data_IF_874735465054
#
_entry.id   IF_874735465054
#
_cell.length_a   1.000
_cell.length_b   1.000
_cell.length_c   1.000
_cell.angle_alpha   90.00
_cell.angle_beta   90.00
_cell.angle_gamma   90.00
#
_symmetry.space_group_name_H-M   'P 1'
#
loop_
_entity.id
_entity.type
_entity.pdbx_description
1 polymer ?
#
# COMPACT_ATOMS: atom_id res chain seq x y z
N UNK A 1 -1.25 -9.74 -2.50
CA UNK A 1 -1.18 -9.04 -1.12
C UNK A 1 -0.33 -9.05 -0.49
N UNK A 2 -0.15 -7.82 0.71
CA UNK A 2 1.25 -8.07 1.62
C UNK A 2 0.97 -8.26 3.29
N UNK A 3 1.44 -8.65 4.19
CA UNK A 3 0.84 -8.23 5.34
C UNK A 3 1.93 -7.49 5.91
N UNK A 4 1.63 -6.83 7.42
CA UNK A 4 2.94 -5.81 7.91
C UNK A 4 2.81 -6.89 9.38
N UNK A 5 4.27 -7.55 9.45
CA UNK A 5 4.58 -8.36 10.99
C UNK A 5 4.11 -7.45 11.83
N UNK A 6 3.98 -7.71 13.67
CA UNK A 6 3.85 -7.03 15.01
C UNK A 6 5.72 -6.01 14.68
N UNK A 7 6.68 -6.70 13.90
CA UNK A 7 8.00 -6.49 13.98
C UNK A 7 8.31 -5.08 13.02
N UNK A 8 7.09 -4.73 12.34
CA UNK A 8 7.48 -4.03 10.81
C UNK A 8 7.91 -4.36 10.21
N UNK A 9 7.97 -5.42 9.81
CA UNK A 9 8.31 -6.20 8.30
C UNK A 9 7.08 -6.47 7.29
N UNK A 10 7.74 -6.03 5.96
CA UNK A 10 6.52 -6.49 5.06
C UNK A 10 6.72 -7.78 4.48
N UNK A 11 5.75 -8.86 4.66
CA UNK A 11 5.75 -10.12 4.14
C UNK A 11 4.87 -10.11 2.40
N UNK A 12 5.05 -11.00 1.79
CA UNK A 12 3.99 -11.53 0.61
C UNK A 12 3.31 -12.51 1.24
N UNK A 13 1.84 -12.34 1.29
CA UNK A 13 1.05 -13.35 1.94
C UNK A 13 0.09 -13.54 0.88
N UNK A 14 -0.84 -14.82 0.82
CA UNK A 14 -1.76 -15.22 0.22
C UNK A 14 -3.13 -14.80 1.17
N UNK A 15 -4.43 -14.22 0.90
CA UNK A 15 -5.34 -14.03 1.33
C UNK A 15 -5.88 -14.95 2.34
N UNK A 16 -6.18 -16.23 1.51
CA UNK A 16 -6.49 -17.34 2.71
C UNK A 16 -4.97 -17.79 4.04
N UNK A 17 -4.10 -17.58 3.55
CA UNK A 17 -3.28 -17.41 4.64
C UNK A 17 -3.16 -16.49 5.94
N UNK A 18 -3.41 -15.52 5.23
CA UNK A 18 -3.68 -14.02 6.30
C UNK A 18 -4.75 -14.29 7.27
N UNK A 19 -5.89 -14.62 6.50
CA UNK A 19 -7.05 -14.84 7.15
C UNK A 19 -7.23 -16.03 8.23
N UNK A 20 -6.31 -16.72 8.12
CA UNK A 20 -6.07 -18.47 9.23
C UNK A 20 -5.34 -18.39 9.76
N UNK A 21 -3.89 -17.24 9.87
CA UNK A 21 -2.53 -17.39 10.71
C UNK A 21 -2.10 -16.19 10.87
N UNK A 22 -2.36 -15.37 10.16
CA UNK A 22 -1.86 -13.90 10.13
C UNK A 22 -2.71 -12.72 10.98
N UNK A 23 -3.81 -12.76 10.99
CA UNK A 23 -4.91 -12.00 11.47
C UNK A 23 -5.04 -12.11 13.27
N UNK A 24 -4.68 -13.57 13.34
CA UNK A 24 -4.73 -13.79 14.48
C UNK A 24 -3.25 -13.13 15.26
N UNK A 25 -2.66 -13.64 14.60
CA UNK A 25 -1.33 -13.15 15.28
C UNK A 25 -1.00 -11.69 15.33
N UNK A 26 -1.47 -10.51 15.02
CA UNK A 26 -1.66 -9.20 15.17
C UNK A 26 -1.28 -8.66 13.72
N UNK A 27 -1.12 -9.71 13.16
CA UNK A 27 -0.34 -8.63 11.62
C UNK A 27 -1.45 -7.86 10.89
N UNK A 28 -0.82 -6.63 10.27
CA UNK A 28 -2.33 -6.21 9.40
C UNK A 28 -1.70 -6.57 7.96
N UNK A 29 -3.24 -7.13 7.71
CA UNK A 29 -3.07 -6.87 6.16
C UNK A 29 -2.59 -5.59 5.42
N UNK A 30 -1.55 -5.33 4.58
CA UNK A 30 -1.76 -4.35 3.48
C UNK A 30 -2.66 -4.71 2.46
N UNK A 31 -3.81 -4.40 2.28
CA UNK A 31 -4.92 -4.91 1.41
C UNK A 31 -4.33 -3.74 0.40
N UNK A 32 -4.39 -3.86 -0.65
CA UNK A 32 -3.98 -3.46 -2.10
C UNK A 32 -5.08 -2.03 -2.36
N UNK A 33 -6.06 -2.05 -1.47
CA UNK A 33 -7.17 -1.19 -0.94
C UNK A 33 -6.12 0.05 -0.24
N UNK A 34 -4.95 0.47 -0.94
CA UNK A 34 -4.30 1.44 -0.33
C UNK A 34 -5.31 2.42 0.47
N UNK A 35 -5.39 3.26 1.39
CA UNK A 35 -5.96 4.37 2.02
C UNK A 35 -4.75 5.17 1.53
N UNK A 36 -5.15 5.56 0.07
CA UNK A 36 -4.24 6.37 -0.68
C UNK A 36 -4.05 8.14 0.08
N UNK A 37 -5.05 8.24 0.79
CA UNK A 37 -5.75 9.28 1.55
C UNK A 37 -4.58 8.88 3.12
N UNK A 38 -4.29 8.59 3.52
CA UNK A 38 -3.88 8.24 4.66
C UNK A 38 -1.89 8.16 4.58
N UNK A 39 -1.87 7.82 2.93
CA UNK A 39 -0.52 8.05 3.07
C UNK A 39 0.21 9.42 2.83
N UNK A 40 1.42 9.38 2.99
CA UNK A 40 2.26 10.41 2.55
C UNK A 40 2.32 10.77 1.22
N UNK A 41 2.74 11.86 0.13
CA UNK A 41 2.70 12.22 -0.58
C UNK A 41 4.30 11.59 -1.21
N UNK A 42 5.38 11.16 -0.49
CA UNK A 42 6.09 10.58 -0.55
C UNK A 42 6.24 9.20 -1.40
N UNK A 43 5.27 8.42 -0.19
CA UNK A 43 4.56 7.18 -0.41
C UNK A 43 4.00 6.74 -1.42
N UNK A 44 2.95 7.60 -1.93
CA UNK A 44 2.04 7.61 -3.41
C UNK A 44 3.56 7.85 -4.54
N UNK A 45 4.14 8.84 -4.07
CA UNK A 45 5.28 8.70 -5.76
C UNK A 45 6.08 7.36 -5.56
N UNK A 46 5.99 6.97 -4.81
CA UNK A 46 6.90 5.88 -4.51
C UNK A 46 6.18 4.64 -5.59
N UNK A 47 4.93 4.61 -4.98
CA UNK A 47 3.63 3.50 -5.35
C UNK A 47 3.81 3.87 -6.86
N UNK A 48 3.59 5.17 -7.79
CA UNK A 48 3.38 5.71 -8.67
C UNK A 48 4.91 5.00 -9.89
N UNK A 49 5.82 5.31 -9.27
CA UNK A 49 7.09 4.85 -9.46
C UNK A 49 6.65 3.46 -9.61
N UNK A 50 6.18 2.70 -8.79
CA UNK A 50 6.27 0.98 -9.32
C UNK A 50 5.79 0.81 -9.73
N UNK A 51 4.23 1.10 -10.43
CA UNK A 51 3.36 1.18 -10.74
C UNK A 51 3.46 1.66 -12.56
N UNK A 52 5.02 2.30 -12.63
CA UNK A 52 5.45 3.35 -13.51
C UNK A 52 4.10 4.22 -14.31
N UNK A 53 3.63 5.16 -13.06
CA UNK A 53 2.42 6.12 -13.74
C UNK A 53 3.59 7.34 -13.32
N UNK A 54 3.65 8.37 -15.08
CA UNK A 54 4.06 9.45 -14.87
C UNK A 54 3.30 10.74 -14.37
N UNK A 55 4.22 11.12 -13.66
CA UNK A 55 3.62 12.62 -13.07
C UNK A 55 4.55 13.91 -12.73
N UNK A 56 4.02 14.88 -13.26
CA UNK A 56 4.95 15.67 -12.54
C UNK A 56 5.60 16.11 -11.45
N UNK A 57 6.31 16.91 -10.85
CA UNK A 57 6.82 17.09 -9.45
C UNK A 57 6.14 18.14 -8.68
N UNK A 58 5.23 18.53 -9.58
CA UNK A 58 4.39 19.34 -8.88
C UNK A 58 3.05 18.53 -8.68
N UNK A 59 2.91 17.55 -8.54
CA UNK A 59 1.21 16.81 -8.75
C UNK A 59 1.00 16.84 -7.31
N UNK A 60 -0.08 17.21 -6.84
CA UNK A 60 -0.65 17.37 -5.44
C UNK A 60 -0.70 15.53 -4.90
N UNK A 61 -0.89 15.67 -3.78
CA UNK A 61 -1.47 14.54 -3.24
C UNK A 61 -2.32 13.78 -3.52
N UNK A 62 -3.49 14.33 -3.79
CA UNK A 62 -4.96 13.94 -4.37
C UNK A 62 -5.08 13.49 -5.71
N UNK A 63 -4.38 14.06 -6.67
CA UNK A 63 -3.96 13.85 -7.82
C UNK A 63 -3.10 12.15 -8.02
N UNK A 64 -1.99 12.49 -7.29
CA UNK A 64 -1.25 11.01 -7.57
C UNK A 64 -2.04 9.63 -6.63
N UNK A 65 -2.68 10.50 -5.92
CA UNK A 65 -4.59 9.32 -5.38
C UNK A 65 -4.43 8.98 -6.68
N UNK A 66 -5.19 9.99 -7.44
CA UNK A 66 -6.20 9.57 -8.12
C UNK A 66 -5.76 8.63 -9.66
N UNK A 67 -4.37 8.53 -9.86
CA UNK A 67 -3.67 8.40 -10.92
C UNK A 67 -3.03 6.98 -10.40
N UNK A 68 -3.27 6.59 -9.45
CA UNK A 68 -2.89 5.62 -8.83
C UNK A 68 -4.33 4.70 -8.44
N UNK A 69 -5.20 5.05 -8.59
CA UNK A 69 -6.62 4.44 -8.22
C UNK A 69 -7.23 4.23 -9.62
N UNK A 70 -7.22 5.23 -10.32
CA UNK A 70 -8.06 4.86 -11.69
C UNK A 70 -7.92 3.92 -12.31
#
# INVERSE_FOLDING_TARGET
>A
MKAIKPSGELVEVTQKTYDLLYKARGWKLVKESTNLDKLKKSELQKIAGNKGISYKSDTTKEELIKLIDG
#
